data_IF_513555410032
#
_entry.id   IF_513555410032
#
_cell.length_a   1.000
_cell.length_b   1.000
_cell.length_c   1.000
_cell.angle_alpha   90.00
_cell.angle_beta   90.00
_cell.angle_gamma   90.00
#
_symmetry.space_group_name_H-M   'P 1'
#
loop_
_entity.id
_entity.type
_entity.pdbx_description
1 polymer ?
#
# COMPACT_ATOMS: atom_id res chain seq x y z
N UNK A 1 -46.75 -62.30 -32.38
CA UNK A 1 -46.95 -63.29 -30.96
C UNK A 1 -45.31 -63.29 -30.24
N UNK A 2 -45.21 -62.44 -29.09
CA UNK A 2 -44.39 -62.99 -28.35
C UNK A 2 -42.75 -62.73 -28.06
N UNK A 3 -41.70 -61.90 -27.86
CA UNK A 3 -41.84 -61.20 -26.26
C UNK A 3 -40.59 -60.40 -26.55
N UNK A 4 -40.64 -59.40 -26.08
CA UNK A 4 -39.63 -58.53 -25.02
C UNK A 4 -39.40 -58.78 -24.15
N UNK A 5 -38.06 -58.64 -23.23
CA UNK A 5 -37.55 -57.85 -22.22
C UNK A 5 -36.54 -56.89 -22.23
N UNK A 6 -37.40 -55.58 -21.69
CA UNK A 6 -36.20 -54.42 -21.43
C UNK A 6 -34.86 -54.94 -20.62
N UNK A 7 -33.97 -54.05 -21.20
CA UNK A 7 -33.11 -53.97 -20.30
C UNK A 7 -32.65 -52.59 -20.35
N UNK A 8 -32.69 -51.78 -19.31
CA UNK A 8 -32.21 -50.49 -18.65
C UNK A 8 -31.37 -49.42 -19.07
N UNK A 9 -32.10 -48.35 -19.39
CA UNK A 9 -31.34 -47.17 -19.31
C UNK A 9 -30.54 -46.96 -17.92
N UNK A 10 -29.37 -46.50 -17.74
CA UNK A 10 -29.13 -45.31 -17.53
C UNK A 10 -28.04 -44.31 -18.05
N UNK A 11 -27.89 -42.94 -18.68
CA UNK A 11 -27.19 -41.53 -18.73
C UNK A 11 -26.03 -41.74 -18.39
N UNK A 12 -25.43 -41.57 -19.50
CA UNK A 12 -23.55 -41.08 -19.02
C UNK A 12 -23.45 -40.12 -19.73
N UNK A 13 -23.89 -38.86 -19.48
CA UNK A 13 -23.76 -37.67 -19.86
C UNK A 13 -22.39 -37.39 -19.32
N UNK A 14 -20.86 -37.46 -20.22
CA UNK A 14 -19.87 -37.48 -20.24
C UNK A 14 -19.89 -35.63 -20.47
N UNK A 15 -20.52 -34.66 -19.78
CA UNK A 15 -19.74 -33.70 -18.90
C UNK A 15 -18.38 -34.27 -18.23
N UNK A 16 -17.63 -34.01 -18.95
CA UNK A 16 -15.75 -33.85 -18.82
C UNK A 16 -16.37 -32.24 -18.30
N UNK A 17 -16.11 -32.32 -17.19
CA UNK A 17 -15.89 -31.08 -16.52
C UNK A 17 -14.87 -30.07 -16.58
N UNK A 18 -15.10 -29.06 -17.67
CA UNK A 18 -14.39 -28.05 -17.60
C UNK A 18 -14.23 -27.45 -16.42
N UNK A 19 -13.71 -27.93 -15.14
CA UNK A 19 -13.16 -26.87 -14.23
C UNK A 19 -11.61 -26.43 -14.30
N UNK A 20 -12.56 -25.33 -15.14
CA UNK A 20 -11.31 -24.26 -15.58
C UNK A 20 -11.10 -23.35 -13.87
N UNK A 21 -9.60 -24.13 -14.11
CA UNK A 21 -9.21 -23.71 -12.76
C UNK A 21 -9.24 -21.77 -13.43
N UNK A 22 -9.82 -21.24 -12.48
CA UNK A 22 -10.00 -19.94 -12.45
C UNK A 22 -8.53 -20.03 -11.13
N UNK A 23 -7.26 -19.83 -11.99
CA UNK A 23 -6.26 -19.61 -11.34
C UNK A 23 -6.58 -17.67 -10.60
N UNK A 24 -7.00 -17.44 -9.56
CA UNK A 24 -7.45 -16.40 -8.58
C UNK A 24 -5.84 -16.08 -8.54
N UNK A 25 -5.22 -15.75 -9.55
CA UNK A 25 -3.98 -14.77 -9.65
C UNK A 25 -4.04 -14.09 -8.67
N UNK A 26 -3.48 -13.86 -7.38
CA UNK A 26 -3.53 -12.63 -6.32
C UNK A 26 -2.75 -11.48 -7.18
N UNK A 27 -4.02 -10.73 -7.80
CA UNK A 27 -3.24 -9.57 -8.21
C UNK A 27 -2.27 -8.68 -7.23
N UNK A 28 -1.28 -8.41 -6.98
CA UNK A 28 -0.64 -7.77 -5.70
C UNK A 28 -0.98 -6.36 -6.49
N UNK A 29 -1.59 -5.64 -5.39
CA UNK A 29 -1.89 -4.45 -4.87
C UNK A 29 -0.73 -3.19 -5.98
N UNK A 30 -0.84 -2.87 -6.86
CA UNK A 30 0.03 -2.31 -7.56
C UNK A 30 0.51 -0.81 -6.78
N UNK A 31 1.82 -0.64 -7.04
CA UNK A 31 2.70 0.62 -6.48
C UNK A 31 2.72 1.74 -7.37
N UNK A 32 2.31 2.70 -7.03
CA UNK A 32 2.15 3.91 -7.85
C UNK A 32 3.43 4.40 -7.98
N UNK A 33 3.80 4.90 -9.23
CA UNK A 33 5.16 5.55 -9.58
C UNK A 33 5.21 6.93 -8.88
N UNK A 34 6.23 6.70 -7.94
CA UNK A 34 6.40 8.10 -7.24
C UNK A 34 6.40 9.12 -7.73
N UNK A 35 6.93 9.62 -9.34
CA UNK A 35 7.06 10.39 -9.76
C UNK A 35 5.82 11.24 -10.77
N UNK A 36 4.82 10.61 -11.58
CA UNK A 36 4.14 10.18 -11.63
C UNK A 36 2.73 10.70 -10.25
N UNK A 37 2.55 10.33 -9.06
CA UNK A 37 2.11 10.53 -8.25
C UNK A 37 2.18 12.06 -7.94
N UNK A 38 3.50 12.47 -7.92
CA UNK A 38 4.07 14.02 -7.56
C UNK A 38 3.45 14.93 -8.09
N UNK A 39 2.75 14.39 -9.83
CA UNK A 39 2.14 15.47 -10.45
C UNK A 39 1.09 15.43 -10.74
N UNK A 40 0.28 14.71 -9.88
CA UNK A 40 -0.89 14.63 -9.61
C UNK A 40 -1.75 15.99 -8.65
N UNK A 41 -2.87 16.43 -8.97
CA UNK A 41 -3.29 17.43 -8.04
C UNK A 41 -3.87 16.67 -6.77
N UNK A 42 -3.59 17.54 -5.42
CA UNK A 42 -4.34 17.30 -4.15
C UNK A 42 -5.46 15.96 -4.06
N UNK A 43 -6.38 16.67 -4.93
CA UNK A 43 -8.05 15.83 -5.16
C UNK A 43 -7.70 14.61 -5.75
N UNK A 44 -6.68 14.37 -6.79
CA UNK A 44 -6.58 12.94 -7.30
C UNK A 44 -5.48 12.15 -6.57
N UNK A 45 -4.94 12.68 -5.76
CA UNK A 45 -3.90 12.21 -5.07
C UNK A 45 -4.72 11.47 -3.98
N UNK A 46 -5.98 11.99 -3.49
CA UNK A 46 -6.78 11.99 -2.46
C UNK A 46 -7.70 10.81 -2.60
N UNK A 47 -8.07 10.90 -4.20
CA UNK A 47 -8.75 9.46 -4.57
C UNK A 47 -8.21 8.20 -5.11
N UNK A 48 -6.94 8.58 -5.35
CA UNK A 48 -6.12 7.30 -5.64
C UNK A 48 -5.56 6.70 -3.80
N UNK A 49 -5.78 7.41 -3.13
CA UNK A 49 -5.51 7.28 -1.53
C UNK A 49 -6.46 6.48 -1.23
N UNK A 50 -7.71 7.07 -1.10
CA UNK A 50 -9.36 5.97 -0.71
C UNK A 50 -8.81 4.87 -1.42
N UNK A 51 -8.50 4.97 -2.93
CA UNK A 51 -8.66 3.78 -3.55
C UNK A 51 -7.81 2.47 -3.21
N UNK A 52 -6.25 2.80 -3.04
CA UNK A 52 -5.40 2.22 -2.90
C UNK A 52 -5.58 1.80 -0.97
N UNK A 53 -6.21 2.47 -0.55
CA UNK A 53 -7.18 1.98 0.97
C UNK A 53 -7.69 0.81 0.63
N UNK A 54 -8.82 0.85 0.21
CA UNK A 54 -9.83 0.08 -0.27
C UNK A 54 -9.13 -1.05 -0.77
N UNK A 55 -8.21 -1.39 -1.67
CA UNK A 55 -7.77 -2.69 -2.05
C UNK A 55 -6.81 -3.01 -1.22
N UNK A 56 -5.85 -2.44 -0.19
CA UNK A 56 -5.25 -2.65 0.61
C UNK A 56 -6.19 -3.78 2.22
N UNK A 57 -7.18 -3.25 2.41
CA UNK A 57 -8.39 -3.49 3.37
C UNK A 57 -8.40 -5.12 2.75
N UNK A 58 -9.01 -5.34 1.78
CA UNK A 58 -9.63 -6.71 0.98
C UNK A 58 -8.27 -7.35 1.05
N UNK A 59 -6.76 -6.84 0.66
CA UNK A 59 -5.93 -7.87 0.81
C UNK A 59 -5.08 -8.76 2.02
N UNK A 60 -4.47 -9.63 1.45
CA UNK A 60 -3.77 -10.70 2.52
C UNK A 60 -2.79 -10.15 3.55
N UNK A 61 -2.25 -10.61 4.62
CA UNK A 61 -0.90 -9.57 5.07
C UNK A 61 -0.31 -9.57 4.18
N UNK A 62 0.09 -11.29 3.36
CA UNK A 62 1.24 -10.98 2.55
C UNK A 62 1.50 -10.19 1.31
N UNK A 63 0.39 -9.61 0.72
CA UNK A 63 -0.13 -8.62 -0.22
C UNK A 63 0.24 -7.50 0.23
N UNK A 64 -0.01 -6.99 1.24
CA UNK A 64 0.62 -5.51 2.14
C UNK A 64 1.70 -5.63 2.37
N UNK A 65 2.36 -6.94 2.82
CA UNK A 65 3.77 -6.86 3.20
C UNK A 65 4.50 -6.62 1.97
N UNK A 66 4.01 -7.25 0.43
CA UNK A 66 4.56 -7.41 -0.94
C UNK A 66 4.77 -5.64 -1.33
N UNK A 67 3.33 -5.05 -1.44
CA UNK A 67 3.04 -3.36 -1.31
C UNK A 67 4.23 -2.94 -1.08
N UNK A 68 4.36 -2.93 0.53
CA UNK A 68 5.00 -2.34 1.40
C UNK A 68 6.59 -2.56 1.18
N UNK A 69 7.00 -3.61 0.71
CA UNK A 69 8.24 -4.12 0.02
C UNK A 69 8.44 -3.40 -1.45
N UNK A 70 7.78 -3.70 -2.24
CA UNK A 70 7.97 -3.07 -3.65
C UNK A 70 7.79 -1.08 -3.26
N UNK A 71 7.02 -0.65 -2.63
CA UNK A 71 7.04 1.04 -3.10
C UNK A 71 8.89 1.28 -1.76
N UNK A 72 8.88 0.38 -0.87
CA UNK A 72 10.36 0.58 -0.98
C UNK A 72 11.36 0.92 -1.46
N UNK A 73 11.68 -0.47 -1.94
CA UNK A 73 12.41 -0.71 -3.81
C UNK A 73 12.29 0.19 -4.46
N UNK A 74 11.08 0.96 -4.81
CA UNK A 74 10.86 1.72 -5.91
C UNK A 74 11.28 3.23 -5.37
N UNK A 75 11.19 3.77 -4.44
CA UNK A 75 11.86 4.53 -3.37
C UNK A 75 13.36 4.30 -3.87
N UNK A 76 13.91 3.43 -3.47
CA UNK A 76 14.80 3.40 -3.33
C UNK A 76 16.27 3.25 -4.67
N UNK A 77 15.42 2.65 -5.80
CA UNK A 77 15.77 2.94 -7.15
C UNK A 77 15.32 4.66 -7.75
N UNK A 78 15.18 5.38 -6.97
CA UNK A 78 14.95 6.72 -7.10
C UNK A 78 16.77 7.47 -7.42
N UNK A 79 16.67 8.16 -8.09
CA UNK A 79 17.88 8.85 -8.67
C UNK A 79 18.16 9.52 -7.72
N UNK A 80 19.35 10.47 -6.96
CA UNK A 80 19.33 11.64 -5.84
C UNK A 80 18.38 12.84 -6.02
N UNK A 81 18.78 12.97 -7.87
CA UNK A 81 17.70 13.92 -8.57
C UNK A 81 16.31 14.22 -8.41
N UNK A 82 16.09 13.00 -8.53
CA UNK A 82 14.29 12.71 -8.29
C UNK A 82 14.17 12.82 -6.64
N UNK A 83 14.88 12.15 -5.91
CA UNK A 83 14.56 12.11 -4.53
C UNK A 83 14.41 13.52 -3.97
N UNK A 84 15.30 14.54 -4.54
CA UNK A 84 15.08 15.79 -4.13
C UNK A 84 14.13 16.71 -4.55
N UNK A 85 13.83 15.87 -6.25
CA UNK A 85 12.63 16.53 -6.73
C UNK A 85 11.18 16.39 -6.22
N UNK A 86 10.94 15.21 -5.27
CA UNK A 86 9.85 14.84 -4.91
C UNK A 86 9.62 15.65 -3.44
N UNK A 87 10.85 15.59 -2.80
CA UNK A 87 11.31 16.53 -1.67
C UNK A 87 10.82 18.04 -1.67
N UNK A 88 11.22 18.20 -2.43
CA UNK A 88 10.89 19.89 -2.74
C UNK A 88 9.87 19.97 -3.12
N UNK A 89 8.79 19.50 -4.35
CA UNK A 89 7.21 19.24 -4.41
C UNK A 89 6.52 18.96 -3.04
N UNK A 90 7.06 18.02 -1.70
CA UNK A 90 6.13 17.86 -0.76
C UNK A 90 6.30 19.02 0.26
N UNK A 91 7.64 19.84 0.24
CA UNK A 91 7.74 21.15 1.12
C UNK A 91 7.33 21.79 0.58
N UNK A 92 7.15 22.79 -0.28
CA UNK A 92 6.18 23.76 -1.28
C UNK A 92 4.56 22.97 -1.40
N UNK A 93 4.00 22.14 -0.89
CA UNK A 93 3.12 21.64 -1.01
C UNK A 93 3.05 22.14 0.91
N UNK A 94 3.30 21.64 1.45
CA UNK A 94 3.40 21.72 3.04
C UNK A 94 3.28 23.40 3.05
N UNK A 95 4.65 24.28 3.19
CA UNK A 95 4.59 25.52 2.73
C UNK A 95 3.42 26.08 2.59
N UNK A 96 2.50 25.93 1.38
CA UNK A 96 1.97 26.53 0.22
C UNK A 96 0.22 26.34 1.55
N UNK A 97 0.17 25.30 2.83
CA UNK A 97 -0.77 25.26 3.75
C UNK A 97 -0.80 26.00 4.34
N UNK A 98 -2.35 26.73 4.84
CA UNK A 98 -3.01 27.24 5.76
C UNK A 98 -2.33 26.54 7.35
N UNK A 99 -2.15 27.74 8.42
CA UNK A 99 -2.17 26.76 9.67
C UNK A 99 -3.36 25.98 9.89
N UNK A 100 -4.48 26.53 9.95
CA UNK A 100 -5.62 25.71 9.98
C UNK A 100 -5.56 24.35 9.01
N UNK A 101 -4.92 23.85 7.47
CA UNK A 101 -4.91 23.10 6.91
C UNK A 101 -3.81 21.96 7.47
N UNK A 102 -2.87 22.97 8.01
CA UNK A 102 -1.54 22.06 8.42
C UNK A 102 -2.31 21.51 10.05
N UNK A 103 -2.76 21.89 10.49
CA UNK A 103 -3.08 21.29 11.79
C UNK A 103 -4.28 20.10 11.37
N UNK A 104 -5.22 20.17 10.01
CA UNK A 104 -6.51 19.23 10.48
C UNK A 104 -5.42 18.52 9.91
N UNK A 105 -4.30 18.46 8.86
CA UNK A 105 -3.82 17.30 8.34
C UNK A 105 -2.61 16.49 9.26
N UNK A 106 -2.27 17.14 10.41
CA UNK A 106 -1.68 16.48 11.77
C UNK A 106 -2.55 15.79 12.46
N UNK A 107 -3.38 15.94 12.68
CA UNK A 107 -4.92 15.61 13.59
C UNK A 107 -5.38 14.13 12.46
N UNK A 108 -5.56 14.41 11.30
CA UNK A 108 -6.01 13.24 10.37
C UNK A 108 -4.78 12.70 10.48
N UNK A 109 -3.51 12.51 10.28
CA UNK A 109 -2.38 11.71 10.92
C UNK A 109 -2.68 10.92 11.92
N UNK A 110 -2.69 11.69 13.05
CA UNK A 110 -2.38 11.75 13.79
C UNK A 110 -3.13 10.37 14.63
N UNK A 111 -4.65 10.62 14.00
CA UNK A 111 -6.05 9.71 14.27
C UNK A 111 -5.93 8.62 13.46
N UNK A 112 -5.77 8.50 12.51
CA UNK A 112 -4.89 7.07 11.38
C UNK A 112 -3.89 6.17 12.02
N UNK A 113 -2.82 6.99 12.55
CA UNK A 113 -1.75 6.27 13.47
C UNK A 113 -2.22 5.70 14.69
N UNK A 114 -3.45 5.98 15.39
CA UNK A 114 -4.23 5.75 16.67
C UNK A 114 -4.93 4.49 16.07
N UNK A 115 -5.46 4.88 15.24
CA UNK A 115 -6.65 3.58 14.66
C UNK A 115 -5.87 2.41 13.69
N UNK A 116 -4.50 2.14 13.85
CA UNK A 116 -3.94 1.43 13.34
C UNK A 116 -3.91 -0.18 14.49
N UNK A 117 -4.19 -1.26 14.09
CA UNK A 117 -4.11 -2.58 15.02
C UNK A 117 -2.71 -2.26 15.54
N UNK A 118 -2.14 -2.89 16.86
CA UNK A 118 -1.10 -3.18 18.05
C UNK A 118 0.03 -3.77 16.86
N UNK A 119 -0.60 -4.88 16.23
CA UNK A 119 0.89 -5.37 15.79
C UNK A 119 1.31 -4.45 14.53
N UNK A 120 0.56 -3.92 13.71
CA UNK A 120 0.76 -2.96 12.76
C UNK A 120 1.87 -1.64 13.78
N UNK A 121 1.30 -1.27 14.48
CA UNK A 121 1.92 -0.49 15.27
C UNK A 121 3.38 -0.42 15.25
N UNK A 122 3.76 -1.78 16.19
CA UNK A 122 4.80 -2.36 16.68
C UNK A 122 5.85 -2.36 15.33
N UNK A 123 5.20 -2.82 14.23
CA UNK A 123 5.93 -2.54 13.08
C UNK A 123 6.57 -1.46 12.21
N UNK A 124 5.73 -0.79 12.71
CA UNK A 124 6.28 0.76 12.15
C UNK A 124 7.46 1.40 13.24
N UNK A 125 6.89 1.02 14.36
CA UNK A 125 8.06 1.48 14.95
C UNK A 125 9.56 0.67 15.51
N UNK A 126 9.63 -0.32 15.24
CA UNK A 126 10.61 -1.52 14.34
C UNK A 126 11.01 -0.90 13.45
N UNK A 127 10.20 -0.21 12.32
CA UNK A 127 10.95 -0.17 11.14
C UNK A 127 11.41 1.19 10.90
N UNK A 128 10.63 2.14 12.18
CA UNK A 128 11.41 3.45 12.29
C UNK A 128 12.88 3.68 13.00
N UNK A 129 12.75 2.24 13.79
CA UNK A 129 13.75 2.02 15.07
C UNK A 129 15.67 1.38 14.06
N UNK A 130 14.99 0.57 13.10
CA UNK A 130 15.78 0.16 12.11
C UNK A 130 16.45 1.25 11.15
N UNK A 131 15.82 2.11 10.90
CA UNK A 131 16.18 2.96 10.08
C UNK A 131 16.89 4.29 10.71
N UNK A 132 16.68 4.61 12.13
CA UNK A 132 17.72 5.12 12.98
C UNK A 132 18.72 4.96 13.19
N UNK A 133 18.87 3.80 13.37
CA UNK A 133 20.26 2.43 14.01
C UNK A 133 21.04 2.86 12.33
N UNK A 134 20.92 3.31 11.14
CA UNK A 134 21.75 3.63 10.59
C UNK A 134 22.22 4.59 10.37
N UNK A 135 21.59 5.32 11.29
CA UNK A 135 22.22 6.43 11.67
C UNK A 135 23.24 6.83 12.48
N UNK A 136 24.65 7.62 12.58
CA UNK A 136 25.30 8.17 13.73
C UNK A 136 24.81 8.46 14.79
N UNK A 137 25.13 9.16 16.00
CA UNK A 137 24.51 8.95 16.90
C UNK A 137 24.86 11.00 17.03
N UNK A 138 25.77 10.97 16.37
CA UNK A 138 25.53 12.46 16.00
C UNK A 138 24.19 13.05 15.06
N UNK A 139 24.48 12.38 13.86
CA UNK A 139 23.24 12.65 12.96
C UNK A 139 21.99 12.24 14.04
N UNK A 140 21.84 11.65 14.51
CA UNK A 140 20.46 11.21 15.21
C UNK A 140 20.44 12.43 16.52
N UNK A 141 21.39 13.13 17.02
CA UNK A 141 21.25 14.50 17.78
C UNK A 141 20.71 15.24 16.97
N UNK A 142 21.08 15.52 15.75
CA UNK A 142 20.96 16.95 14.55
C UNK A 142 19.67 16.48 14.54
N UNK A 143 19.30 15.48 14.48
CA UNK A 143 17.33 15.11 14.01
C UNK A 143 16.73 15.54 15.16
N UNK A 144 17.04 14.67 16.45
CA UNK A 144 16.11 15.33 17.70
C UNK A 144 15.88 16.80 17.71
N UNK A 145 17.44 17.72 17.21
CA UNK A 145 17.18 18.91 17.66
C UNK A 145 16.27 19.47 16.74
N UNK A 146 16.45 19.29 15.17
CA UNK A 146 15.98 19.92 13.90
C UNK A 146 14.23 19.64 14.68
N UNK A 147 13.74 18.58 14.81
CA UNK A 147 12.41 17.98 14.95
C UNK A 147 11.80 18.88 16.33
N UNK A 148 12.93 19.12 17.32
CA UNK A 148 12.30 20.05 18.55
C UNK A 148 11.89 21.13 18.45
N UNK A 149 12.41 21.93 17.42
CA UNK A 149 12.61 23.26 16.63
C UNK A 149 11.26 23.50 16.08
N UNK A 150 10.63 22.42 15.49
CA UNK A 150 9.51 22.62 14.16
C UNK A 150 8.11 22.70 14.94
#
# INVERSE_FOLDING_TARGET
MKHQPSALLPLLLCCAALFGAVESRAQAVPVPDPKEWAQLTPQQQAQRRLDLRQQLRSASPQEREAFRRNLRERLQELSPQDRQALIANAKDRWNSMTPQERERFKQERGQRLKALPSEERRDLIAQRRAMLDKLSSEERAALREKLRNR
#
